data_IF_703271939942
#
_entry.id   IF_703271939942
#
_cell.length_a   1.000
_cell.length_b   1.000
_cell.length_c   1.000
_cell.angle_alpha   90.00
_cell.angle_beta   90.00
_cell.angle_gamma   90.00
#
_symmetry.space_group_name_H-M   'P 1'
#
loop_
_entity.id
_entity.type
_entity.pdbx_description
1 polymer ?
#
# COMPACT_ATOMS: atom_id res chain seq x y z
N UNK A 1 60.70 -30.39 32.97
CA UNK A 1 59.48 -29.34 33.00
C UNK A 1 59.87 -28.23 31.71
N UNK A 2 60.44 -27.97 31.06
CA UNK A 2 60.97 -27.10 29.93
C UNK A 2 60.52 -28.04 28.78
N UNK A 3 60.48 -28.92 28.44
CA UNK A 3 60.35 -29.95 27.41
C UNK A 3 58.56 -29.95 27.40
N UNK A 4 57.87 -29.53 28.41
CA UNK A 4 56.23 -29.57 28.53
C UNK A 4 55.47 -28.76 28.23
N UNK A 5 56.72 -27.48 28.92
CA UNK A 5 55.91 -26.18 27.82
C UNK A 5 55.90 -25.78 26.50
N UNK A 6 56.86 -26.59 25.80
CA UNK A 6 57.28 -26.56 24.38
C UNK A 6 55.79 -27.24 23.34
N UNK A 7 55.45 -28.12 24.04
CA UNK A 7 54.57 -29.05 23.23
C UNK A 7 53.07 -28.19 23.92
N UNK A 8 52.73 -27.63 25.24
CA UNK A 8 51.63 -26.68 25.30
C UNK A 8 51.82 -25.60 24.14
N UNK A 9 52.78 -24.86 24.45
CA UNK A 9 52.79 -24.15 23.59
C UNK A 9 52.53 -23.97 21.97
N UNK A 10 53.36 -24.97 21.48
CA UNK A 10 52.90 -25.47 19.73
C UNK A 10 51.54 -25.82 19.86
N UNK A 11 50.97 -26.36 21.09
CA UNK A 11 49.51 -27.16 20.54
C UNK A 11 48.52 -25.70 20.63
N UNK A 12 48.53 -24.73 21.17
CA UNK A 12 48.11 -23.46 21.67
C UNK A 12 48.38 -22.37 20.31
N UNK A 13 49.13 -22.45 19.89
CA UNK A 13 49.66 -22.21 18.33
C UNK A 13 48.74 -22.90 16.91
N UNK A 14 48.80 -24.24 17.07
CA UNK A 14 47.97 -24.56 15.75
C UNK A 14 46.59 -24.74 16.24
N UNK A 15 45.65 -24.05 17.20
CA UNK A 15 44.34 -24.37 17.73
C UNK A 15 44.20 -22.12 16.81
N UNK A 16 45.29 -21.68 16.95
CA UNK A 16 44.28 -20.36 16.14
C UNK A 16 44.92 -20.05 14.89
N UNK A 17 45.20 -20.79 14.00
CA UNK A 17 45.31 -21.26 12.43
C UNK A 17 44.20 -21.90 11.98
N UNK A 18 43.12 -21.72 12.49
CA UNK A 18 41.93 -22.35 12.04
C UNK A 18 40.37 -20.88 11.91
N UNK A 19 40.87 -20.00 11.49
CA UNK A 19 40.22 -19.06 11.43
C UNK A 19 40.37 -18.16 9.76
N UNK A 20 39.75 -18.88 9.16
CA UNK A 20 39.83 -17.29 7.92
C UNK A 20 40.40 -17.64 6.88
N UNK A 21 40.19 -18.82 5.69
CA UNK A 21 40.80 -18.31 4.47
C UNK A 21 39.12 -18.05 3.99
N UNK A 22 39.09 -17.12 3.85
CA UNK A 22 37.95 -16.87 2.90
C UNK A 22 38.81 -16.41 1.40
N UNK A 23 38.65 -17.57 0.67
CA UNK A 23 39.10 -17.07 -0.80
C UNK A 23 38.51 -16.11 -1.69
N UNK A 24 39.14 -15.38 -2.19
CA UNK A 24 38.62 -14.59 -3.04
C UNK A 24 37.85 -15.05 -4.22
N UNK A 25 36.51 -15.76 -4.15
CA UNK A 25 35.74 -16.04 -5.20
C UNK A 25 35.90 -15.20 -6.74
N UNK A 26 36.16 -15.82 -7.01
CA UNK A 26 36.33 -15.02 -8.75
C UNK A 26 34.75 -15.36 -9.45
N UNK A 27 33.86 -14.63 -9.38
CA UNK A 27 32.77 -14.48 -10.02
C UNK A 27 31.83 -15.14 -10.06
N UNK A 28 31.44 -15.95 -8.87
CA UNK A 28 30.28 -16.89 -8.86
C UNK A 28 29.51 -15.82 -8.29
N UNK A 29 28.34 -15.83 -9.05
CA UNK A 29 26.71 -15.54 -8.00
C UNK A 29 26.89 -15.63 -6.87
N UNK A 30 26.57 -14.69 -6.26
CA UNK A 30 26.39 -15.25 -4.87
C UNK A 30 25.04 -15.52 -4.37
N UNK A 31 25.47 -16.90 -4.38
CA UNK A 31 23.73 -17.29 -4.08
C UNK A 31 22.97 -17.64 -2.72
N UNK A 32 23.91 -16.97 -1.75
CA UNK A 32 22.88 -16.10 -0.52
C UNK A 32 22.57 -15.25 -0.49
N UNK A 33 22.43 -14.45 -1.89
CA UNK A 33 21.43 -13.13 -1.98
C UNK A 33 20.07 -13.26 -2.36
N UNK A 34 19.56 -12.67 -1.42
CA UNK A 34 18.05 -12.16 -1.66
C UNK A 34 17.88 -10.89 -2.32
N UNK A 35 17.27 -10.01 -3.67
CA UNK A 35 16.95 -9.37 -3.43
C UNK A 35 15.33 -9.06 -3.64
N UNK A 36 14.58 -8.18 -3.12
CA UNK A 36 13.16 -7.80 -3.00
C UNK A 36 12.78 -6.56 -3.87
N UNK A 37 12.09 -6.04 -4.38
CA UNK A 37 11.87 -4.92 -5.17
C UNK A 37 10.20 -5.30 -4.90
N UNK A 38 9.71 -3.44 -4.38
CA UNK A 38 8.89 -3.55 -4.32
C UNK A 38 7.97 -2.49 -5.36
N UNK A 39 6.73 -2.79 -5.77
CA UNK A 39 6.05 -1.92 -6.62
C UNK A 39 4.75 -1.06 -5.48
N UNK A 40 4.76 0.31 -6.20
CA UNK A 40 3.84 0.74 -5.20
C UNK A 40 2.31 0.75 -6.32
N UNK A 41 1.09 0.77 -5.77
CA UNK A 41 0.19 0.55 -6.58
C UNK A 41 -0.29 1.77 -7.67
N UNK A 42 -0.44 1.15 -8.66
CA UNK A 42 -0.35 2.29 -9.98
C UNK A 42 -1.29 3.53 -9.91
N UNK A 43 -2.42 3.25 -9.11
CA UNK A 43 -3.31 4.52 -8.91
C UNK A 43 -2.61 5.70 -8.02
N UNK A 44 -1.47 5.41 -7.74
CA UNK A 44 -0.60 6.45 -7.01
C UNK A 44 -0.19 7.29 -8.16
N UNK A 45 -0.24 6.75 -9.16
CA UNK A 45 0.29 7.41 -10.45
C UNK A 45 -0.55 7.82 -11.49
N UNK A 46 -2.16 7.47 -11.14
CA UNK A 46 -3.28 7.63 -12.59
C UNK A 46 -4.47 8.32 -12.48
N UNK A 47 -5.12 7.74 -10.76
CA UNK A 47 -6.84 8.25 -10.87
C UNK A 47 -7.08 8.54 -10.08
N UNK A 48 -6.56 8.52 -8.63
CA UNK A 48 -6.87 9.34 -7.60
C UNK A 48 -5.60 10.04 -7.39
N UNK A 49 -5.83 11.61 -6.96
CA UNK A 49 -5.05 12.42 -6.81
C UNK A 49 -3.89 12.42 -6.32
N UNK A 50 -2.70 12.37 -7.78
CA UNK A 50 -1.08 11.65 -7.75
C UNK A 50 -1.17 12.63 -6.64
N UNK A 51 -0.31 11.47 -5.70
CA UNK A 51 0.00 11.85 -4.12
C UNK A 51 1.39 12.56 -4.41
N UNK A 52 1.47 14.12 -4.67
CA UNK A 52 2.16 14.64 -4.95
C UNK A 52 3.22 14.89 -3.24
N UNK A 53 4.15 13.99 -3.73
CA UNK A 53 5.18 14.17 -2.23
C UNK A 53 5.79 15.07 -2.32
N UNK A 54 4.83 16.03 -1.40
CA UNK A 54 5.57 17.93 -1.15
C UNK A 54 7.22 17.44 -0.89
N UNK A 55 8.26 18.29 -1.11
CA UNK A 55 9.47 18.86 -0.79
C UNK A 55 9.67 18.65 0.84
N UNK A 56 8.63 18.78 1.82
CA UNK A 56 8.80 18.14 2.99
C UNK A 56 8.61 16.97 3.42
N UNK A 57 8.71 15.94 2.68
CA UNK A 57 8.55 14.08 2.97
C UNK A 57 8.62 13.36 2.18
N UNK A 58 9.08 12.38 2.46
CA UNK A 58 10.08 11.21 1.67
C UNK A 58 9.09 10.01 2.00
N UNK A 59 9.13 9.08 1.11
CA UNK A 59 8.27 7.89 0.97
C UNK A 59 9.42 6.98 2.02
N UNK A 60 9.35 6.56 2.73
CA UNK A 60 9.69 5.36 3.29
C UNK A 60 9.30 4.59 3.47
N UNK A 61 10.02 3.00 2.77
CA UNK A 61 10.27 1.62 2.87
C UNK A 61 10.64 0.97 3.78
N UNK A 62 9.99 -0.19 4.84
CA UNK A 62 10.54 -0.73 5.59
C UNK A 62 10.33 -2.43 5.25
N UNK A 63 11.56 -3.21 5.02
CA UNK A 63 11.19 -4.70 5.30
C UNK A 63 11.51 -5.67 6.08
N UNK A 64 10.85 -6.21 6.76
CA UNK A 64 10.81 -7.41 7.74
C UNK A 64 11.15 -8.35 7.32
N UNK A 65 11.62 -9.61 7.69
CA UNK A 65 12.03 -10.98 7.12
C UNK A 65 12.02 -11.86 8.44
N UNK A 66 11.07 -12.78 8.35
CA UNK A 66 10.59 -13.74 9.52
C UNK A 66 10.90 -15.01 9.60
N UNK A 67 11.34 -15.83 10.30
CA UNK A 67 11.50 -17.62 10.14
C UNK A 67 10.07 -17.91 9.87
N UNK A 68 9.96 -19.10 8.69
CA UNK A 68 8.91 -19.62 9.01
C UNK A 68 8.44 -20.96 10.17
N UNK A 69 8.70 -20.87 11.27
CA UNK A 69 8.77 -21.39 12.50
C UNK A 69 7.36 -21.74 13.20
N UNK A 70 7.38 -22.55 14.21
CA UNK A 70 6.50 -22.57 15.38
C UNK A 70 6.51 -21.47 16.17
N UNK A 71 7.77 -20.75 16.48
CA UNK A 71 8.38 -19.78 16.95
C UNK A 71 9.13 -18.30 15.79
N UNK A 72 8.08 -17.80 14.84
CA UNK A 72 8.90 -17.03 14.15
C UNK A 72 9.75 -15.77 14.82
N UNK A 73 10.91 -15.93 14.59
CA UNK A 73 11.99 -14.72 14.74
C UNK A 73 12.70 -13.77 13.42
N UNK A 74 12.68 -12.33 13.99
CA UNK A 74 12.84 -11.51 13.02
C UNK A 74 14.49 -11.73 12.76
N UNK A 75 15.07 -12.19 11.33
CA UNK A 75 16.22 -12.33 10.85
C UNK A 75 17.10 -11.16 10.31
N UNK A 76 15.80 -10.28 9.40
CA UNK A 76 16.65 -9.06 9.12
C UNK A 76 15.70 -7.86 8.98
N UNK A 77 15.80 -7.08 9.23
CA UNK A 77 14.99 -5.05 8.88
C UNK A 77 15.87 -4.56 8.18
N UNK A 78 15.45 -4.12 7.79
CA UNK A 78 16.13 -2.30 6.75
C UNK A 78 14.68 -1.72 6.47
N UNK A 79 15.09 0.17 6.44
CA UNK A 79 14.44 0.89 6.19
C UNK A 79 14.91 1.72 5.31
N UNK A 80 14.37 2.16 4.27
CA UNK A 80 14.93 3.02 2.86
C UNK A 80 14.10 4.46 3.08
N UNK A 81 14.67 5.07 3.07
CA UNK A 81 13.91 6.46 2.14
C UNK A 81 13.76 6.70 0.46
N UNK A 82 12.89 6.71 -0.01
CA UNK A 82 13.02 6.82 -1.82
C UNK A 82 12.16 7.87 -2.47
N UNK A 83 12.79 8.09 -2.96
CA UNK A 83 12.60 9.73 -3.81
C UNK A 83 11.65 9.11 -4.57
N UNK A 84 10.82 10.07 -5.23
CA UNK A 84 9.07 9.77 -6.18
C UNK A 84 9.42 9.34 -7.07
N UNK A 85 8.74 8.20 -7.69
CA UNK A 85 9.13 7.53 -8.93
C UNK A 85 10.34 6.64 -8.90
N UNK A 86 11.23 6.26 -7.51
CA UNK A 86 11.99 5.22 -7.83
C UNK A 86 11.73 3.93 -6.90
N UNK A 87 11.70 2.95 -7.58
CA UNK A 87 11.39 1.33 -7.21
C UNK A 87 12.03 1.34 -5.75
N UNK A 88 11.37 0.94 -4.81
CA UNK A 88 12.83 0.49 -3.43
C UNK A 88 12.97 -0.73 -3.53
N UNK A 89 14.28 -1.42 -3.53
CA UNK A 89 15.04 -2.63 -3.96
C UNK A 89 15.98 -3.06 -2.57
N UNK A 90 15.57 -4.21 -2.00
CA UNK A 90 15.86 -4.66 -0.86
C UNK A 90 16.93 -5.57 -0.81
N UNK A 91 18.15 -5.99 -1.04
CA UNK A 91 19.21 -6.76 -1.09
C UNK A 91 20.06 -7.22 -0.01
N UNK A 92 19.77 -8.51 0.43
CA UNK A 92 19.96 -8.70 1.18
C UNK A 92 20.64 -10.59 1.61
N UNK A 93 21.67 -11.19 2.79
CA UNK A 93 21.87 -12.39 2.62
C UNK A 93 21.25 -13.21 3.55
N UNK A 94 20.82 -14.16 2.53
CA UNK A 94 19.36 -14.74 3.32
C UNK A 94 20.46 -16.56 3.43
N UNK A 95 20.03 -17.26 4.79
CA UNK A 95 20.13 -18.99 4.60
C UNK A 95 19.29 -19.82 3.95
N UNK A 96 19.39 -20.69 3.25
CA UNK A 96 18.53 -21.75 2.85
C UNK A 96 17.24 -21.62 4.11
N UNK A 97 16.08 -21.92 4.03
CA UNK A 97 15.27 -22.13 4.65
C UNK A 97 13.71 -21.02 4.52
N UNK A 98 12.62 -21.04 5.19
CA UNK A 98 11.32 -20.66 4.89
C UNK A 98 11.12 -20.07 5.24
N UNK A 99 10.68 -18.33 4.97
CA UNK A 99 10.43 -17.28 5.51
C UNK A 99 9.20 -16.40 5.29
N UNK A 100 9.29 -15.45 6.10
CA UNK A 100 7.52 -14.63 5.59
C UNK A 100 8.72 -13.46 5.59
N UNK A 101 8.32 -12.52 4.73
CA UNK A 101 8.62 -11.18 4.39
C UNK A 101 7.71 -10.41 4.07
N UNK A 102 7.55 -9.41 5.48
CA UNK A 102 6.42 -8.50 5.39
C UNK A 102 7.30 -6.78 5.34
N UNK A 103 6.45 -5.80 4.25
CA UNK A 103 6.48 -4.86 3.81
C UNK A 103 5.65 -3.68 4.23
N UNK A 104 5.66 -2.53 4.68
CA UNK A 104 5.40 -1.31 4.85
C UNK A 104 6.26 -0.21 3.89
N UNK A 105 4.95 0.49 3.83
CA UNK A 105 5.69 1.97 2.74
C UNK A 105 4.84 2.98 3.47
N UNK A 106 5.07 4.19 3.43
CA UNK A 106 4.26 5.23 4.47
C UNK A 106 5.08 6.57 4.06
N UNK A 107 4.73 7.76 4.56
CA UNK A 107 5.43 9.03 4.07
C UNK A 107 6.14 9.59 5.68
N UNK A 108 7.10 9.93 5.41
CA UNK A 108 7.95 10.55 6.52
C UNK A 108 8.39 11.60 6.52
N UNK A 109 8.65 12.63 7.52
CA UNK A 109 9.33 13.91 6.92
C UNK A 109 10.51 13.82 6.51
N UNK A 110 10.97 14.80 5.29
CA UNK A 110 12.56 14.85 4.47
C UNK A 110 13.13 14.70 5.53
N UNK A 111 13.10 15.78 6.78
CA UNK A 111 14.50 15.93 7.85
C UNK A 111 13.87 14.38 9.04
N UNK A 112 13.45 14.01 8.86
CA UNK A 112 13.04 12.86 9.63
C UNK A 112 14.23 11.88 10.85
N UNK A 113 14.23 11.89 12.07
CA UNK A 113 15.41 11.78 13.00
C UNK A 113 15.74 10.49 12.27
N UNK A 114 17.07 9.72 12.37
CA UNK A 114 17.62 8.53 12.03
C UNK A 114 18.15 8.11 13.31
N UNK A 115 17.90 6.90 13.74
CA UNK A 115 18.83 6.37 14.96
C UNK A 115 18.84 4.93 14.38
N UNK A 116 19.96 4.27 15.21
CA UNK A 116 19.86 2.50 15.34
C UNK A 116 18.88 1.97 16.49
N UNK A 117 18.49 1.02 16.03
CA UNK A 117 17.56 0.37 16.77
C UNK A 117 17.89 -1.40 16.33
N UNK A 118 17.92 -2.14 18.14
CA UNK A 118 18.57 -3.47 17.89
C UNK A 118 16.60 -4.05 18.84
N UNK A 119 16.15 -4.83 17.97
CA UNK A 119 14.87 -5.62 18.00
C UNK A 119 15.26 -6.35 19.27
N UNK A 120 14.07 -7.26 20.04
CA UNK A 120 14.31 -8.38 20.78
C UNK A 120 15.15 -9.45 20.43
N UNK A 121 15.11 -9.61 19.16
CA UNK A 121 15.66 -11.01 18.06
C UNK A 121 16.93 -10.37 18.10
N UNK A 122 17.65 -9.24 18.55
CA UNK A 122 18.90 -8.55 18.02
C UNK A 122 19.14 -8.52 16.78
N UNK A 123 18.46 -7.95 15.79
CA UNK A 123 18.72 -7.41 14.68
C UNK A 123 18.77 -6.09 15.00
N UNK A 124 19.90 -5.32 14.49
CA UNK A 124 19.81 -4.21 14.29
C UNK A 124 20.29 -3.22 13.05
N UNK A 125 18.85 -2.30 12.98
CA UNK A 125 18.89 -1.61 11.97
C UNK A 125 18.85 -0.20 12.18
N UNK A 126 18.71 0.55 11.12
CA UNK A 126 18.22 1.97 10.73
C UNK A 126 16.71 2.57 10.64
N UNK A 127 16.30 3.24 11.48
CA UNK A 127 15.31 3.89 12.04
C UNK A 127 15.22 5.15 11.72
N UNK A 128 14.00 5.52 10.80
CA UNK A 128 13.37 6.78 10.74
C UNK A 128 11.93 7.13 11.22
N UNK A 129 12.67 8.09 12.23
CA UNK A 129 11.44 8.71 13.19
C UNK A 129 9.66 8.49 12.30
N UNK A 130 9.38 8.17 12.95
CA UNK A 130 7.43 7.79 12.88
C UNK A 130 6.48 9.38 12.34
N UNK A 131 6.11 8.98 11.44
CA UNK A 131 4.87 10.15 11.72
C UNK A 131 3.76 10.23 11.98
N UNK A 132 3.43 9.15 11.43
CA UNK A 132 1.82 8.41 11.88
C UNK A 132 1.27 7.31 12.24
N UNK A 133 2.58 6.78 11.93
CA UNK A 133 2.53 5.07 12.51
C UNK A 133 3.36 4.66 13.77
N UNK A 134 3.42 4.01 14.55
CA UNK A 134 4.45 3.41 15.22
C UNK A 134 4.88 1.90 14.24
N UNK A 135 5.84 1.52 13.30
CA UNK A 135 6.16 1.02 12.94
C UNK A 135 7.23 -0.11 13.24
N UNK A 136 7.43 -0.16 14.52
CA UNK A 136 8.49 -0.75 15.26
C UNK A 136 7.85 -2.03 15.58
N UNK A 137 7.21 -2.48 14.88
CA UNK A 137 7.00 -4.20 14.66
C UNK A 137 5.59 -4.66 13.49
N UNK A 138 5.96 -4.65 12.38
CA UNK A 138 4.96 -4.73 10.89
C UNK A 138 3.72 -5.65 11.33
N UNK A 139 3.90 -6.79 12.36
CA UNK A 139 2.89 -7.85 13.08
C UNK A 139 1.39 -7.13 13.62
N UNK A 140 1.99 -5.72 13.92
CA UNK A 140 1.00 -4.80 14.70
C UNK A 140 1.58 -3.27 14.69
N UNK A 141 1.23 -2.74 13.54
CA UNK A 141 1.09 -1.57 13.66
C UNK A 141 0.25 -0.71 14.11
N UNK A 142 0.76 0.20 14.57
CA UNK A 142 -0.07 1.42 15.73
C UNK A 142 -0.34 2.82 15.13
N UNK A 143 -1.24 3.50 15.00
CA UNK A 143 -1.99 4.80 14.53
C UNK A 143 -1.48 5.48 15.92
N UNK A 144 -0.60 6.38 16.25
CA UNK A 144 0.37 7.48 17.10
C UNK A 144 -1.01 7.85 17.72
N UNK A 145 -1.21 8.25 18.77
CA UNK A 145 -2.37 8.70 19.73
C UNK A 145 -1.93 10.30 19.05
N UNK A 146 -0.84 10.61 19.63
CA UNK A 146 -0.64 12.25 19.28
C UNK A 146 -1.28 12.66 17.68
N UNK A 147 -1.20 11.84 16.90
CA UNK A 147 -1.08 12.14 15.61
C UNK A 147 -2.52 11.29 14.93
N UNK A 148 -2.85 10.92 15.60
CA UNK A 148 -4.65 10.75 15.86
C UNK A 148 -5.63 11.90 14.82
N UNK A 149 -5.43 12.82 15.17
CA UNK A 149 -5.99 14.43 14.53
C UNK A 149 -5.41 14.61 13.42
N UNK A 150 -4.31 14.07 12.74
CA UNK A 150 -3.35 14.45 11.60
C UNK A 150 -3.77 13.27 10.44
N UNK A 151 -4.76 12.10 10.70
CA UNK A 151 -5.02 11.26 9.85
C UNK A 151 -6.42 12.01 8.97
N UNK A 152 -6.54 13.34 9.25
CA UNK A 152 -7.48 14.13 8.75
C UNK A 152 -6.82 15.18 7.79
N UNK A 153 -7.43 15.14 6.64
CA UNK A 153 -7.40 16.09 5.53
C UNK A 153 -5.99 16.63 4.72
N UNK A 154 -5.66 15.28 4.81
CA UNK A 154 -4.00 15.37 4.53
C UNK A 154 -3.93 13.24 4.01
N UNK A 155 -3.17 13.62 2.58
CA UNK A 155 -2.84 12.23 2.09
C UNK A 155 -1.13 11.54 2.05
N UNK A 156 -1.05 12.75 3.16
CA UNK A 156 0.53 12.23 3.61
C UNK A 156 0.24 11.49 5.20
N UNK A 157 -0.82 10.61 4.96
CA UNK A 157 -1.38 9.53 6.08
C UNK A 157 -1.21 8.10 5.51
N UNK A 158 -1.07 8.69 4.10
CA UNK A 158 -1.72 7.17 3.55
C UNK A 158 -0.08 5.93 3.42
N UNK A 159 -0.52 4.65 3.55
CA UNK A 159 0.53 3.72 3.76
C UNK A 159 -0.09 2.81 2.85
N UNK A 160 1.23 1.43 2.79
CA UNK A 160 1.24 0.19 1.69
C UNK A 160 1.76 -0.69 2.70
N UNK A 161 1.17 -1.89 2.11
CA UNK A 161 1.63 -3.19 3.05
C UNK A 161 1.57 -4.41 1.85
N UNK A 162 2.52 -5.50 1.99
CA UNK A 162 2.61 -6.48 1.28
C UNK A 162 3.18 -7.70 2.21
N UNK A 163 3.02 -8.98 1.58
CA UNK A 163 3.34 -9.99 2.42
C UNK A 163 3.39 -10.82 1.18
N UNK A 164 5.24 -11.40 1.58
CA UNK A 164 5.73 -12.58 0.73
C UNK A 164 6.45 -13.38 1.36
N UNK A 165 5.96 -14.92 1.12
CA UNK A 165 6.32 -16.22 1.30
C UNK A 165 7.69 -16.48 0.47
N UNK A 166 8.52 -16.42 0.79
CA UNK A 166 9.92 -16.74 0.27
C UNK A 166 10.29 -18.35 0.76
N UNK A 167 10.66 -18.91 0.05
CA UNK A 167 11.50 -20.38 -0.11
C UNK A 167 12.83 -20.09 -0.88
N UNK A 168 13.95 -20.08 0.19
CA UNK A 168 15.64 -19.72 0.47
C UNK A 168 15.79 -21.17 -0.26
N UNK A 169 16.69 -21.67 -1.23
CA UNK A 169 17.48 -22.86 -1.20
C UNK A 169 18.86 -22.33 -1.68
N UNK A 170 19.95 -22.71 -2.06
CA UNK A 170 21.46 -22.53 -2.66
C UNK A 170 21.25 -21.68 -3.76
N UNK A 171 20.24 -21.24 -4.43
CA UNK A 171 20.12 -19.86 -5.60
C UNK A 171 19.98 -18.86 -4.93
N UNK A 172 20.37 -17.58 -5.67
CA UNK A 172 19.95 -16.57 -5.11
C UNK A 172 18.12 -16.64 -5.72
N UNK A 173 17.78 -15.90 -4.72
CA UNK A 173 16.10 -15.35 -5.11
C UNK A 173 16.02 -14.00 -5.33
N UNK A 174 15.09 -13.66 -6.41
CA UNK A 174 14.99 -12.47 -6.64
C UNK A 174 13.38 -12.28 -6.85
N UNK A 175 12.71 -11.32 -5.94
CA UNK A 175 11.15 -11.46 -5.99
C UNK A 175 10.67 -10.05 -5.74
N UNK A 176 9.15 -10.00 -6.17
CA UNK A 176 8.58 -8.95 -6.19
C UNK A 176 7.25 -8.56 -5.35
N UNK A 177 7.14 -7.91 -4.39
CA UNK A 177 5.77 -7.37 -3.71
C UNK A 177 5.24 -6.51 -4.51
N UNK A 178 4.04 -6.38 -5.04
CA UNK A 178 2.73 -5.34 -4.89
C UNK A 178 2.44 -4.90 -3.66
N UNK A 179 2.33 -3.78 -3.56
CA UNK A 179 2.43 -3.20 -2.24
C UNK A 179 0.40 -3.03 -2.65
N UNK A 180 -0.76 -2.93 -1.37
CA UNK A 180 -1.81 -2.59 -1.34
C UNK A 180 -2.46 -1.81 -0.02
N UNK A 181 -3.13 -1.09 -0.22
CA UNK A 181 -3.70 0.04 0.88
C UNK A 181 -4.48 -0.41 1.78
N UNK A 182 -4.26 -0.59 3.21
CA UNK A 182 -4.38 -1.15 4.15
C UNK A 182 -5.99 -0.79 4.38
N UNK A 183 -5.98 0.93 3.77
CA UNK A 183 -7.25 2.03 4.30
C UNK A 183 -8.64 2.18 2.98
N UNK A 184 -9.39 2.83 3.43
CA UNK A 184 -10.83 3.51 2.90
C UNK A 184 -10.13 4.83 3.07
N UNK A 185 -10.47 5.66 1.99
CA UNK A 185 -10.42 7.32 2.11
C UNK A 185 -11.79 7.41 2.72
N UNK A 186 -12.53 8.31 3.58
CA UNK A 186 -13.32 9.19 3.85
C UNK A 186 -13.42 10.55 3.67
N UNK A 187 -14.55 10.71 2.58
CA UNK A 187 -15.04 12.28 2.17
C UNK A 187 -16.19 12.65 3.11
N UNK A 188 -16.04 13.17 3.94
CA UNK A 188 -17.70 14.00 4.06
C UNK A 188 -17.76 15.07 3.80
N UNK A 189 -19.12 15.48 3.41
CA UNK A 189 -19.63 17.28 2.38
C UNK A 189 -20.73 17.63 3.00
N UNK A 190 -20.57 18.54 3.13
CA UNK A 190 -22.21 19.40 3.61
C UNK A 190 -22.33 19.65 1.95
N UNK A 191 -23.78 19.34 1.60
CA UNK A 191 -24.51 19.79 0.61
C UNK A 191 -25.02 21.17 0.18
N UNK A 192 -25.50 21.71 1.56
CA UNK A 192 -26.14 22.75 1.66
C UNK A 192 -24.54 24.17 1.58
N UNK A 193 -24.44 24.84 0.51
CA UNK A 193 -23.57 25.90 -0.07
C UNK A 193 -23.52 26.71 0.81
N UNK A 194 -24.74 27.52 1.07
CA UNK A 194 -25.62 28.78 1.83
C UNK A 194 -25.04 28.46 3.74
N UNK A 195 -24.78 27.17 3.93
CA UNK A 195 -24.89 26.92 5.40
C UNK A 195 -23.38 26.61 5.23
N UNK A 196 -22.49 25.99 4.65
CA UNK A 196 -21.15 25.96 4.18
C UNK A 196 -20.17 27.12 4.38
N UNK A 197 -20.89 28.32 3.69
CA UNK A 197 -20.19 29.55 3.76
C UNK A 197 -20.50 30.25 5.07
N UNK A 198 -21.05 30.17 6.25
CA UNK A 198 -21.36 30.26 7.54
C UNK A 198 -20.10 29.41 8.34
N UNK A 199 -19.97 28.05 8.31
CA UNK A 199 -18.96 27.69 9.27
C UNK A 199 -17.41 28.12 9.41
N UNK A 200 -17.06 28.15 10.36
CA UNK A 200 -15.93 29.02 10.89
C UNK A 200 -15.13 27.93 11.50
N UNK A 201 -15.37 26.53 12.07
CA UNK A 201 -14.77 25.60 12.72
C UNK A 201 -16.03 24.37 12.61
N UNK A 202 -15.06 23.34 12.56
CA UNK A 202 -15.62 21.53 12.66
C UNK A 202 -14.51 21.25 13.79
N UNK A 203 -15.59 20.24 14.62
CA UNK A 203 -14.86 19.38 15.75
C UNK A 203 -15.67 17.89 14.89
N UNK A 204 -14.65 16.71 14.85
CA UNK A 204 -15.16 15.43 14.61
C UNK A 204 -14.28 14.45 15.32
N UNK A 205 -15.84 13.46 15.61
CA UNK A 205 -15.72 12.66 16.62
C UNK A 205 -15.84 11.26 16.16
N UNK A 206 -15.12 10.18 15.89
CA UNK A 206 -15.54 8.97 15.62
C UNK A 206 -14.58 7.84 15.96
N UNK A 207 -14.89 6.43 16.03
CA UNK A 207 -14.68 5.27 16.66
C UNK A 207 -13.71 4.50 15.28
N UNK A 208 -12.32 4.37 14.71
CA UNK A 208 -11.86 3.88 13.79
C UNK A 208 -10.54 2.63 14.76
N UNK A 209 -10.12 1.55 13.81
CA UNK A 209 -9.40 0.24 14.25
C UNK A 209 -8.14 1.34 14.46
N UNK A 210 -7.08 1.37 15.51
CA UNK A 210 -6.05 1.56 16.09
C UNK A 210 -4.81 0.52 15.33
N UNK A 211 -4.83 -0.25 15.03
CA UNK A 211 -3.69 -1.15 14.76
C UNK A 211 -4.36 -1.52 13.80
N UNK A 212 -3.00 -2.25 12.80
CA UNK A 212 -3.16 -3.05 11.65
C UNK A 212 -1.67 -3.86 11.37
N UNK A 213 -2.03 -5.30 11.33
CA UNK A 213 -1.11 -5.98 11.00
C UNK A 213 -1.00 -6.43 9.43
N UNK A 214 0.58 -6.02 8.86
CA UNK A 214 1.21 -6.40 7.98
C UNK A 214 1.00 -8.20 8.00
N UNK A 215 1.26 -8.81 8.77
CA UNK A 215 1.48 -10.48 8.40
C UNK A 215 0.03 -10.94 8.28
N UNK A 216 -1.03 -10.89 8.62
CA UNK A 216 -2.47 -11.17 8.12
C UNK A 216 -3.30 -9.88 7.17
N UNK A 217 -2.98 -9.00 6.95
CA UNK A 217 -3.19 -7.96 6.13
C UNK A 217 -4.71 -7.27 6.68
N UNK A 218 -5.07 -7.36 8.00
CA UNK A 218 -6.07 -7.29 8.46
C UNK A 218 -5.76 -6.26 10.05
N UNK A 219 -7.00 -5.20 10.25
CA UNK A 219 -7.00 -4.73 11.37
C UNK A 219 -6.97 -5.30 12.64
N UNK A 220 -6.48 -4.98 13.86
CA UNK A 220 -6.58 -5.31 14.69
C UNK A 220 -8.17 -5.04 15.47
N UNK A 221 -8.30 -5.21 16.86
CA UNK A 221 -10.06 -5.35 17.53
C UNK A 221 -9.64 -4.06 18.20
N UNK A 222 -8.56 -3.89 18.60
CA UNK A 222 -8.38 -2.08 19.67
C UNK A 222 -8.90 -1.23 18.30
N UNK A 223 -9.69 -0.33 19.19
CA UNK A 223 -10.41 0.90 18.42
C UNK A 223 -9.81 1.89 19.23
N UNK A 224 -9.32 3.07 18.11
CA UNK A 224 -9.30 4.30 18.54
C UNK A 224 -10.00 5.39 18.26
N UNK A 225 -10.56 6.04 19.78
CA UNK A 225 -11.57 7.53 19.21
C UNK A 225 -10.85 8.79 18.41
N UNK A 226 -10.80 9.11 17.11
CA UNK A 226 -10.30 10.18 16.80
C UNK A 226 -10.76 11.01 16.98
N UNK A 227 -10.14 12.53 17.02
CA UNK A 227 -11.18 13.51 17.33
C UNK A 227 -10.06 14.51 16.45
N UNK A 228 -10.73 15.25 15.64
CA UNK A 228 -9.86 16.19 14.97
C UNK A 228 -10.98 17.49 14.66
N UNK A 229 -10.16 18.70 15.02
CA UNK A 229 -10.65 19.86 14.88
C UNK A 229 -9.78 20.86 14.03
N UNK A 230 -10.59 21.46 12.83
CA UNK A 230 -10.60 22.26 11.66
C UNK A 230 -10.84 23.30 12.07
N UNK A 231 -10.67 24.22 11.11
CA UNK A 231 -10.86 25.96 11.07
C UNK A 231 -10.97 26.14 9.77
N UNK A 232 -12.11 26.96 9.43
CA UNK A 232 -12.30 27.23 8.28
C UNK A 232 -11.47 28.96 8.42
N UNK A 233 -10.77 29.30 7.27
CA UNK A 233 -10.37 30.33 7.17
C UNK A 233 -11.36 31.29 5.84
N UNK A 234 -11.93 30.60 5.36
CA UNK A 234 -13.38 31.30 4.71
C UNK A 234 -14.14 30.62 4.04
N UNK A 235 -15.29 30.55 3.44
CA UNK A 235 -15.71 29.65 2.43
C UNK A 235 -15.02 30.00 1.21
N UNK A 236 -14.13 28.80 0.77
CA UNK A 236 -13.99 28.68 -0.66
C UNK A 236 -14.63 27.83 -1.08
N UNK A 237 -14.57 27.81 -2.46
CA UNK A 237 -15.64 27.04 -3.46
C UNK A 237 -16.03 25.98 -3.29
N UNK A 238 -16.77 24.97 -3.72
CA UNK A 238 -16.77 23.85 -4.52
C UNK A 238 -15.42 22.70 -4.12
N UNK A 239 -15.43 21.81 -3.70
CA UNK A 239 -16.36 20.54 -2.98
C UNK A 239 -16.64 21.53 -1.59
N UNK A 240 -17.35 21.34 -1.02
CA UNK A 240 -17.95 21.33 0.62
C UNK A 240 -17.52 20.24 0.84
N UNK A 241 -16.32 20.13 1.48
CA UNK A 241 -15.63 18.93 2.15
C UNK A 241 -15.32 20.10 3.68
N UNK A 242 -16.25 19.26 4.97
CA UNK A 242 -16.08 18.88 5.75
C UNK A 242 -14.54 18.66 6.38
N UNK A 243 -14.58 17.33 5.70
CA UNK A 243 -13.56 16.72 6.24
C UNK A 243 -12.51 15.54 5.06
N UNK A 244 -11.92 14.84 5.18
CA UNK A 244 -11.23 14.17 5.11
C UNK A 244 -10.57 12.83 5.87
N UNK A 245 -10.58 11.81 6.02
CA UNK A 245 -10.02 10.69 6.93
C UNK A 245 -9.29 9.40 5.99
N UNK A 246 -8.35 8.72 6.65
CA UNK A 246 -7.84 7.72 6.29
C UNK A 246 -8.08 6.18 7.59
N UNK A 247 -9.08 5.33 7.34
CA UNK A 247 -9.40 4.81 8.18
C UNK A 247 -9.11 3.18 7.66
N UNK A 248 -7.85 2.25 8.98
CA UNK A 248 -7.86 1.04 8.78
C UNK A 248 -8.99 0.11 8.11
N UNK A 249 -9.38 -0.27 7.25
CA UNK A 249 -10.29 -1.33 6.74
C UNK A 249 -10.13 -2.82 6.90
N UNK A 250 -10.73 -3.24 7.14
CA UNK A 250 -10.94 -4.89 6.71
C UNK A 250 -11.50 -5.38 5.67
N UNK A 251 -10.57 -6.64 4.93
CA UNK A 251 -10.82 -7.13 3.85
C UNK A 251 -12.20 -7.10 3.27
N UNK A 252 -13.12 -7.52 4.29
CA UNK A 252 -14.39 -7.15 4.40
C UNK A 252 -14.92 -6.47 4.43
N UNK A 253 -14.97 -5.06 4.69
CA UNK A 253 -15.44 -3.79 4.94
C UNK A 253 -15.42 -3.63 6.20
N UNK A 254 -15.61 -2.27 6.33
CA UNK A 254 -16.27 -1.68 7.76
C UNK A 254 -17.37 -0.73 7.59
N UNK A 255 -18.11 -1.48 8.49
CA UNK A 255 -19.52 -0.75 8.75
C UNK A 255 -18.98 0.47 9.71
N UNK A 256 -18.68 1.76 9.78
CA UNK A 256 -18.16 2.90 10.29
C UNK A 256 -19.16 3.23 11.70
N UNK A 257 -18.85 2.96 13.06
CA UNK A 257 -19.84 3.54 14.09
C UNK A 257 -20.40 4.95 13.90
N UNK A 258 -20.80 5.38 14.74
CA UNK A 258 -21.57 6.64 14.90
C UNK A 258 -20.44 7.60 15.03
N UNK A 259 -21.08 9.09 14.46
CA UNK A 259 -19.97 9.55 14.30
C UNK A 259 -20.45 11.32 14.61
N UNK A 260 -19.59 12.02 15.70
CA UNK A 260 -20.25 13.27 16.07
C UNK A 260 -19.89 14.73 15.20
N UNK A 261 -20.07 15.50 14.92
CA UNK A 261 -19.99 16.40 14.12
C UNK A 261 -20.06 17.50 15.26
N UNK A 262 -19.38 18.76 15.27
CA UNK A 262 -19.75 20.31 15.94
C UNK A 262 -19.39 20.97 14.84
N UNK A 263 -20.42 21.57 14.51
CA UNK A 263 -20.06 23.05 13.54
C UNK A 263 -20.04 23.88 14.64
N UNK A 264 -19.52 25.19 14.26
CA UNK A 264 -19.17 26.41 14.77
C UNK A 264 -19.35 27.48 14.18
N UNK A 265 -20.35 28.41 13.95
CA UNK A 265 -20.53 29.71 13.16
C UNK A 265 -20.67 30.91 13.69
N UNK A 266 -20.62 31.96 13.56
CA UNK A 266 -21.06 33.01 14.05
C UNK A 266 -22.22 33.15 15.07
N UNK A 267 -22.89 32.25 15.00
CA UNK A 267 -24.38 32.33 15.45
C UNK A 267 -23.94 31.12 16.53
N UNK A 268 -23.15 30.23 16.69
CA UNK A 268 -22.73 29.38 17.91
C UNK A 268 -22.57 27.98 17.83
N UNK A 269 -22.65 27.13 18.33
CA UNK A 269 -22.48 25.43 17.91
C UNK A 269 -23.19 24.72 17.46
N UNK A 270 -23.54 24.14 16.88
CA UNK A 270 -24.38 22.77 16.73
C UNK A 270 -23.85 21.49 16.87
N UNK A 271 -24.76 20.57 17.34
CA UNK A 271 -23.49 19.02 16.64
C UNK A 271 -24.78 18.38 16.41
N UNK A 272 -24.21 17.84 15.61
CA UNK A 272 -25.45 16.16 14.49
C UNK A 272 -24.44 15.24 14.67
N UNK A 273 -24.87 14.20 15.03
CA UNK A 273 -24.79 12.99 15.34
C UNK A 273 -24.88 12.19 14.02
N UNK A 274 -23.94 11.29 13.22
CA UNK A 274 -24.24 10.70 11.69
C UNK A 274 -24.46 8.95 12.27
N UNK A 275 -25.53 8.88 12.27
CA UNK A 275 -25.97 7.22 12.96
C UNK A 275 -24.50 6.37 12.95
N UNK A 276 -24.24 5.13 13.66
CA UNK A 276 -23.57 4.18 13.08
C UNK A 276 -24.38 3.47 12.09
N UNK A 277 -23.33 2.74 11.22
CA UNK A 277 -23.39 1.75 10.31
C UNK A 277 -24.39 2.40 9.00
N UNK A 278 -24.07 3.83 8.81
CA UNK A 278 -24.57 4.70 7.99
C UNK A 278 -23.37 4.85 6.85
N UNK A 279 -22.43 4.75 7.11
CA UNK A 279 -20.84 4.62 6.56
C UNK A 279 -20.31 3.44 6.29
N UNK A 280 -20.65 2.34 4.92
CA UNK A 280 -19.75 1.49 4.75
C UNK A 280 -18.51 1.63 4.27
N UNK A 281 -17.26 1.36 4.73
CA UNK A 281 -15.90 1.28 4.22
C UNK A 281 -15.63 0.44 3.89
N UNK A 282 -14.69 0.65 2.32
CA UNK A 282 -14.46 -0.66 1.64
C UNK A 282 -13.08 -0.09 1.49
N UNK A 283 -11.91 -1.51 1.58
CA UNK A 283 -10.79 -1.38 1.94
C UNK A 283 -10.03 -0.77 0.34
N UNK A 284 -9.36 0.34 -0.29
CA UNK A 284 -8.59 0.34 -0.85
C UNK A 284 -9.56 1.20 -1.96
N UNK A 285 -10.91 1.96 -1.69
CA UNK A 285 -11.75 2.71 -1.96
C UNK A 285 -11.60 4.19 -1.39
N UNK A 286 -12.38 4.90 -1.66
CA UNK A 286 -12.70 6.23 -1.18
C UNK A 286 -14.15 6.25 -1.92
N UNK A 287 -14.64 6.44 -0.26
CA UNK A 287 -16.14 7.02 -0.27
C UNK A 287 -16.68 8.51 0.25
N UNK A 288 -17.67 9.00 -0.40
CA UNK A 288 -17.86 10.41 -0.45
C UNK A 288 -19.43 10.12 -0.07
N UNK A 289 -19.63 10.76 1.58
CA UNK A 289 -20.46 10.39 2.03
C UNK A 289 -21.14 12.08 2.52
N UNK A 290 -22.11 12.89 1.88
CA UNK A 290 -22.95 14.15 2.04
C UNK A 290 -24.33 14.13 2.54
N UNK A 291 -24.42 15.09 2.98
CA UNK A 291 -25.96 15.70 3.39
C UNK A 291 -25.72 17.22 3.10
N UNK A 292 -27.19 17.44 4.03
CA UNK A 292 -27.22 19.06 4.80
C UNK A 292 -27.17 18.72 6.26
N UNK A 293 -26.22 18.78 6.53
CA UNK A 293 -25.29 18.33 7.72
C UNK A 293 -25.01 19.17 8.87
N UNK A 294 -25.51 20.18 8.71
CA UNK A 294 -25.40 22.06 9.18
C UNK A 294 -26.93 22.12 9.35
N UNK A 295 -27.83 21.26 9.39
CA UNK A 295 -29.05 21.03 8.92
C UNK A 295 -29.95 19.70 9.26
N UNK A 296 -31.22 18.97 9.37
CA UNK A 296 -32.27 18.37 9.99
C UNK A 296 -31.93 17.33 8.28
N UNK A 297 -31.18 17.83 7.81
CA UNK A 297 -31.02 17.19 6.34
C UNK A 297 -30.26 15.52 6.46
N UNK A 298 -31.17 14.17 5.60
CA UNK A 298 -30.06 13.13 5.42
C UNK A 298 -28.78 13.11 5.08
N UNK A 299 -27.94 12.09 5.69
CA UNK A 299 -26.95 11.79 5.07
C UNK A 299 -27.22 10.71 4.06
N UNK A 300 -26.88 11.07 3.04
CA UNK A 300 -26.56 10.32 1.72
C UNK A 300 -25.20 9.54 2.01
N UNK A 301 -25.42 8.47 1.63
CA UNK A 301 -24.36 7.81 2.53
C UNK A 301 -22.80 7.30 1.14
N UNK A 302 -23.50 8.15 0.18
CA UNK A 302 -22.86 8.11 -1.02
C UNK A 302 -22.76 6.86 -1.97
N UNK A 303 -23.48 6.95 -3.12
CA UNK A 303 -22.50 5.61 -3.62
C UNK A 303 -20.93 5.86 -3.80
N UNK A 304 -20.18 4.77 -3.36
CA UNK A 304 -18.95 4.80 -3.99
C UNK A 304 -19.12 4.92 -5.44
N UNK A 305 -18.52 5.76 -6.10
CA UNK A 305 -17.68 6.15 -7.23
C UNK A 305 -17.39 4.80 -7.36
N UNK A 306 -18.11 3.88 -8.03
CA UNK A 306 -17.67 2.40 -9.25
C UNK A 306 -16.63 3.18 -9.97
N UNK A 307 -15.37 2.79 -9.46
CA UNK A 307 -13.85 2.93 -9.84
C UNK A 307 -14.01 3.33 -10.93
N UNK A 308 -14.17 4.64 -11.81
CA UNK A 308 -14.33 4.86 -13.07
C UNK A 308 -13.15 4.37 -13.38
N UNK A 309 -13.39 3.33 -14.60
CA UNK A 309 -12.30 2.76 -14.99
C UNK A 309 -11.48 3.38 -15.36
N UNK A 310 -9.80 3.46 -14.67
CA UNK A 310 -9.28 4.11 -14.95
C UNK A 310 -9.18 4.75 -16.48
N UNK A 311 -9.34 6.38 -16.79
CA UNK A 311 -9.80 6.69 -18.34
C UNK A 311 -9.07 5.87 -19.22
N UNK A 312 -7.67 5.22 -18.55
CA UNK A 312 -6.97 4.55 -19.59
C UNK A 312 -6.04 3.01 -18.99
N UNK A 313 -5.76 1.80 -19.38
CA UNK A 313 -5.85 0.78 -18.77
C UNK A 313 -4.22 0.82 -18.41
N UNK A 314 -3.50 0.26 -17.47
CA UNK A 314 -2.56 0.01 -17.08
C UNK A 314 -1.83 -1.57 -17.05
N UNK A 315 -0.54 -1.29 -17.54
CA UNK A 315 0.23 -2.89 -17.51
C UNK A 315 -0.16 -3.72 -16.22
N UNK A 316 -0.60 -4.75 -16.38
CA UNK A 316 -1.04 -5.97 -15.30
C UNK A 316 -2.61 -5.85 -15.09
N UNK A 317 -3.19 -4.66 -15.77
CA UNK A 317 -5.04 -4.68 -15.00
C UNK A 317 -5.24 -5.96 -15.85
N UNK A 318 -6.38 -6.54 -15.06
CA UNK A 318 -7.62 -7.75 -15.74
C UNK A 318 -8.35 -6.94 -16.50
N UNK A 319 -8.59 -7.45 -17.60
CA UNK A 319 -9.13 -7.09 -18.59
C UNK A 319 -10.69 -8.30 -18.89
N UNK A 320 -12.02 -7.63 -18.58
CA UNK A 320 -13.19 -8.39 -18.24
C UNK A 320 -13.80 -7.85 -20.16
N UNK A 321 -14.90 -8.98 -19.96
CA UNK A 321 -15.68 -9.14 -21.20
C UNK A 321 -16.77 -8.51 -21.54
N UNK A 322 -17.04 -7.39 -20.49
CA UNK A 322 -17.58 -6.34 -20.65
C UNK A 322 -16.94 -5.18 -21.53
N UNK A 323 -15.29 -5.38 -21.79
CA UNK A 323 -14.56 -4.04 -21.90
C UNK A 323 -14.36 -3.03 -20.75
N UNK A 324 -14.38 -3.48 -19.54
CA UNK A 324 -13.81 -2.83 -18.79
C UNK A 324 -12.12 -3.77 -17.97
N UNK A 325 -12.20 -2.88 -17.41
CA UNK A 325 -10.36 -2.96 -16.90
C UNK A 325 -10.10 -3.21 -15.27
N UNK A 326 -9.81 -3.65 -14.32
CA UNK A 326 -9.75 -3.62 -12.73
C UNK A 326 -8.22 -3.84 -12.64
N UNK A 327 -7.17 -3.06 -11.99
CA UNK A 327 -5.91 -4.08 -10.91
C UNK A 327 -6.07 -4.81 -10.42
N UNK A 328 -7.56 -5.55 -9.36
CA UNK A 328 -7.43 -6.47 -9.04
C UNK A 328 -9.12 -7.51 -9.47
N UNK A 329 -8.51 -8.30 -8.93
CA UNK A 329 -8.93 -9.98 -9.46
C UNK A 329 -9.55 -10.95 -8.75
N UNK A 330 -10.95 -10.22 -8.19
CA UNK A 330 -11.84 -10.59 -7.43
C UNK A 330 -12.63 -11.94 -7.60
N UNK A 331 -13.11 -12.82 -6.21
CA UNK A 331 -13.96 -14.11 -6.91
C UNK A 331 -15.37 -13.48 -7.23
N UNK A 332 -15.86 -12.54 -7.27
CA UNK A 332 -16.71 -11.65 -7.94
C UNK A 332 -16.46 -11.68 -9.57
N UNK A 333 -15.10 -10.97 -10.25
CA UNK A 333 -15.23 -10.40 -11.37
C UNK A 333 -14.17 -11.38 -12.19
N UNK A 334 -13.67 -12.51 -11.51
CA UNK A 334 -12.79 -13.09 -12.05
C UNK A 334 -13.44 -14.91 -13.15
N UNK A 335 -14.40 -14.27 -13.44
CA UNK A 335 -15.15 -15.43 -14.11
C UNK A 335 -15.30 -14.89 -15.44
N UNK A 336 -15.55 -13.08 -15.34
CA UNK A 336 -15.08 -12.30 -16.39
C UNK A 336 -14.41 -12.24 -16.97
N UNK A 337 -12.89 -12.19 -16.07
CA UNK A 337 -11.58 -11.89 -16.52
C UNK A 337 -11.22 -12.33 -17.99
N UNK A 338 -10.85 -12.08 -19.08
CA UNK A 338 -10.58 -12.69 -20.20
C UNK A 338 -8.93 -12.51 -20.66
N UNK A 339 -8.55 -11.43 -19.97
CA UNK A 339 -6.66 -11.05 -20.55
C UNK A 339 -6.42 -10.26 -19.26
N UNK A 340 -4.85 -9.62 -19.71
CA UNK A 340 -4.47 -8.91 -18.55
C UNK A 340 -3.89 -8.08 -19.49
N UNK A 341 -3.99 -6.97 -19.77
CA UNK A 341 -3.38 -5.56 -20.06
C UNK A 341 -1.74 -6.00 -20.23
N UNK A 342 -1.07 -6.10 -20.88
CA UNK A 342 0.38 -6.43 -21.18
C UNK A 342 1.25 -4.64 -22.09
N UNK A 343 0.28 -3.89 -22.08
CA UNK A 343 0.77 -2.56 -23.47
C UNK A 343 0.07 -1.45 -22.99
N UNK A 344 -0.08 -0.58 -22.81
CA UNK A 344 -0.76 0.69 -22.82
C UNK A 344 -0.55 1.83 -23.67
N UNK A 345 -1.71 2.36 -24.71
CA UNK A 345 -1.56 3.24 -25.79
C UNK A 345 -0.84 2.82 -27.01
N UNK A 346 -0.85 3.63 -28.09
CA UNK A 346 -0.55 2.55 -29.30
C UNK A 346 0.86 2.27 -29.09
N UNK A 347 1.30 1.47 -29.80
CA UNK A 347 2.69 0.98 -30.13
C UNK A 347 2.95 1.12 -31.57
N UNK A 348 5.01 1.59 -31.50
CA UNK A 348 4.88 1.59 -33.13
C UNK A 348 4.50 0.92 -33.58
N UNK A 349 4.06 1.38 -34.72
CA UNK A 349 3.73 0.42 -36.11
C UNK A 349 2.43 0.52 -36.37
N UNK A 350 1.83 0.77 -35.36
CA UNK A 350 0.33 0.25 -35.12
C UNK A 350 -0.27 1.57 -35.69
N UNK A 351 -1.43 1.14 -36.77
CA UNK A 351 -2.28 1.68 -37.52
C UNK A 351 -3.91 1.37 -37.55
N UNK A 352 -4.75 2.08 -36.44
CA UNK A 352 -5.60 2.35 -36.40
C UNK A 352 -6.88 1.72 -37.39
N UNK A 353 -6.52 2.28 -38.81
CA UNK A 353 -7.18 2.11 -39.99
C UNK A 353 -7.01 0.65 -40.33
N UNK A 354 -6.57 0.06 -40.05
CA UNK A 354 -6.40 -1.54 -40.25
C UNK A 354 -7.24 -2.47 -39.26
N UNK A 355 -8.14 -1.67 -38.55
CA UNK A 355 -8.58 -2.47 -37.10
C UNK A 355 -10.21 -2.65 -37.65
N UNK A 356 -10.47 -1.60 -38.84
CA UNK A 356 -11.72 -1.95 -39.56
C UNK A 356 -12.82 -0.55 -38.81
N UNK A 357 -13.55 -0.43 -39.65
CA UNK A 357 -15.00 0.65 -39.67
C UNK A 357 -15.41 0.79 -38.01
N UNK A 358 -15.13 -0.05 -37.09
CA UNK A 358 -15.69 0.00 -35.84
C UNK A 358 -14.65 0.42 -34.72
N UNK A 359 -13.28 1.07 -35.55
CA UNK A 359 -12.31 1.53 -34.57
C UNK A 359 -12.33 2.78 -35.24
N UNK A 360 -13.11 3.20 -36.30
CA UNK A 360 -13.18 4.76 -36.87
C UNK A 360 -12.94 5.76 -35.36
N UNK A 361 -12.29 6.60 -35.68
CA UNK A 361 -12.38 8.03 -34.03
C UNK A 361 -12.33 7.51 -32.99
N UNK A 362 -11.36 6.05 -32.95
CA UNK A 362 -10.84 5.57 -31.52
C UNK A 362 -9.66 5.65 -31.39
N UNK A 363 -8.95 5.33 -30.13
CA UNK A 363 -7.83 5.34 -29.72
C UNK A 363 -7.27 4.09 -29.32
N UNK A 364 -6.12 3.66 -29.51
CA UNK A 364 -5.61 2.46 -29.07
C UNK A 364 -5.32 3.11 -27.53
N UNK A 365 -6.27 2.29 -26.87
CA UNK A 365 -5.70 2.51 -25.21
C UNK A 365 -4.82 1.22 -24.02
N UNK A 366 -4.91 0.32 -25.09
CA UNK A 366 -3.45 -0.97 -24.46
C UNK A 366 -3.65 -1.83 -25.33
N UNK A 367 -2.98 -3.06 -25.04
CA UNK A 367 -3.48 -4.88 -25.39
C UNK A 367 -3.79 -5.57 -24.57
N UNK A 368 -4.12 -6.24 -24.33
CA UNK A 368 -4.36 -7.52 -23.66
C UNK A 368 -3.90 -8.86 -24.03
N UNK A 369 -3.62 -9.47 -23.27
CA UNK A 369 -2.75 -11.10 -23.69
C UNK A 369 -3.98 -12.28 -22.61
N UNK A 370 -4.75 -12.19 -23.79
CA UNK A 370 -5.80 -13.56 -23.59
C UNK A 370 -5.11 -14.77 -22.31
N UNK A 371 -5.84 -14.75 -20.94
CA UNK A 371 -5.71 -16.17 -20.25
C UNK A 371 -5.97 -17.48 -20.82
N UNK A 372 -6.63 -17.59 -21.99
CA UNK A 372 -7.12 -18.85 -22.48
C UNK A 372 -6.72 -18.56 -23.89
N UNK A 373 -5.70 -19.83 -24.81
CA UNK A 373 -5.58 -19.45 -26.24
C UNK A 373 -7.39 -19.67 -26.90
N UNK A 374 -7.71 -18.62 -27.83
CA UNK A 374 -8.38 -18.99 -28.30
C UNK A 374 -9.04 -19.85 -29.33
N UNK A 375 -9.77 -20.63 -29.49
CA UNK A 375 -9.99 -22.05 -30.09
C UNK A 375 -11.14 -21.15 -30.94
N UNK A 376 -10.60 -21.15 -32.28
CA UNK A 376 -11.28 -21.03 -33.63
C UNK A 376 -11.76 -22.09 -34.23
N UNK A 377 -13.25 -22.20 -33.85
CA UNK A 377 -13.92 -23.18 -34.39
C UNK A 377 -14.01 -23.43 -35.59
N UNK A 378 -13.25 -24.27 -37.10
CA UNK A 378 -12.97 -24.49 -37.85
C UNK A 378 -11.89 -24.22 -38.19
N UNK A 379 -10.88 -24.26 -37.50
CA UNK A 379 -9.34 -23.86 -38.29
C UNK A 379 -9.03 -24.71 -38.91
N UNK A 380 -9.10 -25.21 -40.28
CA UNK A 380 -8.55 -26.18 -41.21
C UNK A 380 -7.05 -26.50 -41.48
N UNK A 381 -6.14 -25.49 -40.30
CA UNK A 381 -4.47 -25.96 -40.68
C UNK A 381 -3.76 -26.56 -40.11
N UNK A 382 -3.28 -27.48 -40.82
CA UNK A 382 -2.91 -28.70 -39.97
C UNK A 382 -1.69 -28.10 -39.40
N UNK A 383 -0.79 -26.91 -39.60
CA UNK A 383 0.33 -26.63 -39.14
C UNK A 383 0.03 -26.26 -37.86
N UNK A 384 -0.21 -26.09 -37.04
CA UNK A 384 -0.82 -25.69 -35.68
C UNK A 384 -0.38 -24.25 -35.25
N UNK A 385 0.07 -23.77 -36.18
CA UNK A 385 0.69 -22.03 -36.57
C UNK A 385 -0.73 -20.89 -36.75
N UNK A 386 -1.24 -20.22 -35.65
CA UNK A 386 -1.66 -19.20 -35.73
C UNK A 386 -1.65 -18.51 -35.41
N UNK A 387 -1.61 -17.07 -36.60
CA UNK A 387 -1.35 -15.62 -36.48
C UNK A 387 -2.75 -15.04 -35.96
N UNK A 388 -2.59 -14.64 -34.72
CA UNK A 388 -3.17 -13.59 -33.82
C UNK A 388 -3.83 -11.94 -34.40
#
# INVERSE_FOLDING_TARGET
MKKLYFIITLLFTVLLASCSQEEPVNGETDNSRVSISAELPGDIAATRAQITIPTTHKLRCIIEVWTKSDSPFLKYREEIAVAAGTVPTFDFPLRPGDYTCLMWADFIAADATVSEVTSVDGVTYTHFEDTYYDTSNLHQLTVKDEFASNLFDTDLCDGFYAKLEVKKNAAAVNEYMKLKRPFAKLIVQETDAEKFATLTGLTVSFEMPKTFSVATGEPGAEMLTAVYDKNFASAEDAPQILYTGYVFTPSTGLSLGSSILTFTTAAGKSTREIPGESIELKRNQQMTAGGKLMGDGALDPGTDPDPEPSKDPQVGDYFFIDGTWSSELTEENKANCVGIVYAVGAQGGDDISLYGDAFQGKSIKGYVMALKNVVVANDEREDGVRDI
#
